data_IF_008774324384
#
_entry.id   IF_008774324384
#
_cell.length_a   1.000
_cell.length_b   1.000
_cell.length_c   1.000
_cell.angle_alpha   90.00
_cell.angle_beta   90.00
_cell.angle_gamma   90.00
#
_symmetry.space_group_name_H-M   'P 1'
#
loop_
_entity.id
_entity.type
_entity.pdbx_description
1 polymer ?
#
# COMPACT_ATOMS: atom_id res chain seq x y z
N UNK A 1 -9.19 5.46 -12.38
CA UNK A 1 -9.87 3.83 -12.86
C UNK A 1 -10.87 3.21 -11.87
N UNK A 2 -10.37 3.56 -10.38
CA UNK A 2 -11.39 3.04 -9.40
C UNK A 2 -12.21 3.31 -9.28
N UNK A 3 -12.84 4.86 -9.92
CA UNK A 3 -13.93 5.23 -9.61
C UNK A 3 -14.97 4.62 -10.75
N UNK A 4 -14.17 4.55 -11.83
CA UNK A 4 -14.77 3.94 -13.22
C UNK A 4 -15.53 2.67 -12.72
N UNK A 5 -14.50 1.85 -12.29
CA UNK A 5 -14.53 0.37 -11.53
C UNK A 5 -15.79 0.31 -10.73
N UNK A 6 -16.29 1.20 -9.82
CA UNK A 6 -17.07 1.11 -8.64
C UNK A 6 -18.37 1.33 -9.31
N UNK A 7 -18.83 1.73 -10.27
CA UNK A 7 -19.98 1.93 -11.38
C UNK A 7 -20.47 0.69 -11.53
N UNK A 8 -19.80 -0.85 -11.76
CA UNK A 8 -19.71 -1.56 -11.87
C UNK A 8 -19.49 -2.53 -10.89
N UNK A 9 -19.64 -1.91 -9.91
CA UNK A 9 -19.56 -3.19 -8.47
C UNK A 9 -17.87 -3.80 -8.75
N UNK A 10 -17.18 -3.39 -9.34
CA UNK A 10 -15.96 -3.67 -9.33
C UNK A 10 -15.02 -3.65 -7.77
N UNK A 11 -13.99 -4.58 -7.43
CA UNK A 11 -13.24 -4.44 -6.44
C UNK A 11 -11.76 -4.19 -6.22
N UNK A 12 -11.41 -3.27 -6.17
CA UNK A 12 -9.80 -3.15 -6.07
C UNK A 12 -9.02 -4.39 -5.51
N UNK A 13 -7.94 -4.93 -6.53
CA UNK A 13 -6.87 -5.79 -5.79
C UNK A 13 -5.37 -5.21 -6.31
N UNK A 14 -4.93 -4.97 -5.51
CA UNK A 14 -3.56 -3.54 -6.66
C UNK A 14 -2.64 -4.95 -6.07
N UNK A 15 -1.75 -4.73 -7.38
CA UNK A 15 -1.16 -5.64 -7.23
C UNK A 15 0.50 -4.93 -6.50
N UNK A 16 0.96 -5.92 -5.31
CA UNK A 16 1.66 -5.97 -4.74
C UNK A 16 3.13 -6.40 -4.18
N UNK A 17 3.46 -6.96 -5.28
CA UNK A 17 5.11 -8.10 -5.66
C UNK A 17 6.10 -7.13 -5.20
N UNK A 18 7.01 -7.59 -4.71
CA UNK A 18 8.36 -6.87 -4.08
C UNK A 18 9.26 -5.82 -5.34
N UNK A 19 8.63 -5.90 -6.43
CA UNK A 19 9.43 -5.30 -7.69
C UNK A 19 8.67 -3.76 -7.62
N UNK A 20 7.62 -3.51 -6.66
CA UNK A 20 6.88 -2.04 -6.36
C UNK A 20 7.28 -1.82 -5.25
N UNK A 21 7.82 -0.90 -5.73
CA UNK A 21 8.58 0.08 -3.84
C UNK A 21 8.14 -0.02 -3.08
N UNK A 22 8.18 0.42 -1.77
CA UNK A 22 8.05 0.42 -0.55
C UNK A 22 7.04 2.13 -0.67
N UNK A 23 7.60 2.98 -1.43
CA UNK A 23 6.94 4.51 -1.66
C UNK A 23 5.42 3.75 -2.53
N UNK A 24 4.78 2.80 -3.48
CA UNK A 24 4.28 2.08 -4.22
C UNK A 24 3.31 1.71 -3.28
N UNK A 25 3.90 0.66 -2.84
CA UNK A 25 2.90 0.35 -1.31
C UNK A 25 2.17 0.78 -0.60
N UNK A 26 3.11 1.85 0.02
CA UNK A 26 2.64 2.87 0.72
C UNK A 26 1.34 3.50 0.23
N UNK A 27 1.95 4.27 -1.16
CA UNK A 27 0.79 5.03 -1.80
C UNK A 27 -0.68 4.27 -2.35
N UNK A 28 -0.40 2.76 -2.52
CA UNK A 28 -1.41 2.18 -2.61
C UNK A 28 -2.20 1.78 -1.35
N UNK A 29 -1.89 1.32 -0.30
CA UNK A 29 -2.30 2.05 1.00
C UNK A 29 -3.18 2.63 1.54
N UNK A 30 -2.80 3.89 1.21
CA UNK A 30 -3.71 5.08 1.52
C UNK A 30 -4.81 5.32 0.49
N UNK A 31 -4.31 4.93 -0.95
CA UNK A 31 -5.54 4.96 -1.79
C UNK A 31 -6.82 3.71 -1.36
N UNK A 32 -5.98 2.46 -1.17
CA UNK A 32 -6.84 1.51 -0.42
C UNK A 32 -7.81 2.10 1.00
N UNK A 33 -7.48 2.89 2.11
CA UNK A 33 -8.19 3.27 2.86
C UNK A 33 -8.91 4.73 2.22
N UNK A 34 -8.85 4.76 1.09
CA UNK A 34 -9.43 6.55 0.68
C UNK A 34 -11.16 5.86 -0.27
N UNK A 35 -11.00 4.87 -0.81
CA UNK A 35 -12.24 4.51 -1.99
C UNK A 35 -12.98 3.49 -1.14
N UNK A 36 -13.92 3.92 -1.56
CA UNK A 36 -15.11 2.69 -1.38
C UNK A 36 -15.53 1.42 -1.23
N UNK A 37 -14.43 0.70 -2.76
CA UNK A 37 -14.26 0.02 -3.41
C UNK A 37 -13.40 -0.80 -3.25
N UNK A 38 -12.63 -0.80 -2.23
CA UNK A 38 -11.46 -1.36 -2.09
C UNK A 38 -11.84 -3.11 -1.62
N UNK A 39 -11.30 -3.95 -2.80
CA UNK A 39 -11.29 -5.54 -2.09
C UNK A 39 -10.01 -5.69 -1.12
N UNK A 40 -9.15 -6.00 -1.71
CA UNK A 40 -7.81 -6.30 -1.05
C UNK A 40 -6.36 -5.71 -1.66
N UNK A 41 -5.18 -5.68 -0.66
CA UNK A 41 -3.97 -5.05 -1.52
C UNK A 41 -3.34 -6.92 -0.98
N UNK A 42 -2.13 -6.79 -1.87
CA UNK A 42 -1.31 -7.98 -2.18
C UNK A 42 0.06 -7.49 -1.75
N UNK A 43 -0.05 -8.34 -0.35
CA UNK A 43 1.23 -8.13 0.19
C UNK A 43 2.23 -9.20 0.04
N UNK A 44 3.67 -8.88 -0.63
CA UNK A 44 4.90 -9.43 -0.84
C UNK A 44 5.84 -8.69 0.44
N UNK A 45 6.23 -9.20 1.46
CA UNK A 45 7.43 -8.25 1.93
C UNK A 45 9.00 -8.34 1.82
N UNK A 46 9.32 -6.85 1.55
CA UNK A 46 10.08 -6.55 1.48
C UNK A 46 11.22 -7.17 1.99
N UNK A 47 12.95 -7.26 1.41
CA UNK A 47 13.84 -8.07 2.20
C UNK A 47 14.39 -6.48 3.14
N UNK A 48 15.77 -7.05 3.89
CA UNK A 48 16.13 -6.15 4.84
C UNK A 48 16.72 -4.79 4.11
N UNK A 49 17.69 -5.55 2.99
CA UNK A 49 18.18 -4.52 2.18
C UNK A 49 17.21 -3.30 1.34
N UNK A 50 15.92 -4.16 1.08
CA UNK A 50 15.04 -2.65 0.68
C UNK A 50 14.82 -1.60 1.87
N UNK A 51 14.34 -1.80 3.12
CA UNK A 51 14.00 -1.47 3.94
C UNK A 51 15.27 -0.51 4.48
N UNK A 52 16.78 -0.75 4.43
CA UNK A 52 17.29 0.31 4.28
C UNK A 52 17.22 1.89 3.81
N UNK A 53 16.80 0.99 2.58
CA UNK A 53 16.93 2.54 1.59
C UNK A 53 15.40 2.99 1.70
N UNK A 54 14.36 2.47 1.63
CA UNK A 54 13.12 3.22 1.83
C UNK A 54 12.52 3.16 3.47
N UNK A 55 12.84 3.74 4.18
CA UNK A 55 12.04 3.71 5.76
C UNK A 55 10.85 3.86 5.90
N UNK A 56 10.06 3.46 6.53
CA UNK A 56 8.77 3.23 6.24
C UNK A 56 7.83 3.14 7.16
N UNK A 57 6.39 3.90 7.84
CA UNK A 57 5.89 3.96 8.72
C UNK A 57 4.63 3.00 9.22
N UNK A 58 4.29 2.37 7.83
CA UNK A 58 3.61 1.34 8.24
C UNK A 58 3.58 -0.35 8.55
N UNK A 59 2.91 -0.38 9.34
CA UNK A 59 3.12 -2.24 9.80
C UNK A 59 2.02 -2.74 9.30
N UNK A 60 2.61 -4.05 9.48
CA UNK A 60 1.47 -5.62 9.54
C UNK A 60 1.28 -6.36 10.49
N UNK A 61 0.07 -5.73 10.62
CA UNK A 61 -0.39 -6.65 12.20
C UNK A 61 -2.02 -7.29 11.89
N UNK A 62 -1.92 -8.55 12.57
CA UNK A 62 -3.03 -9.32 12.44
C UNK A 62 -3.49 -9.78 11.39
N UNK A 63 -2.58 -9.61 9.71
CA UNK A 63 -3.17 -10.08 8.61
C UNK A 63 -3.37 -8.25 8.13
N UNK A 64 -3.46 -7.83 8.46
CA UNK A 64 -3.84 -6.22 7.75
C UNK A 64 -2.69 -5.15 7.55
N UNK A 65 -2.66 -4.26 6.57
CA UNK A 65 -1.41 -3.28 6.43
C UNK A 65 -1.89 -1.97 6.78
N UNK A 66 -1.18 -1.26 7.67
CA UNK A 66 -1.29 0.10 8.43
C UNK A 66 -0.51 1.09 7.72
N UNK A 67 -0.83 2.21 7.30
CA UNK A 67 0.28 3.18 6.84
C UNK A 67 1.05 3.86 7.77
N UNK A 68 0.38 3.91 9.08
CA UNK A 68 0.76 4.41 10.11
C UNK A 68 0.33 6.35 9.95
N UNK A 69 1.02 7.18 10.52
CA UNK A 69 0.84 8.12 11.01
C UNK A 69 1.54 9.72 10.77
N UNK A 70 2.75 9.05 10.16
CA UNK A 70 3.60 9.71 9.65
C UNK A 70 2.80 10.87 8.31
N UNK A 71 3.31 12.14 7.85
CA UNK A 71 2.92 13.16 6.77
C UNK A 71 2.85 12.21 5.56
N UNK A 72 2.33 12.53 4.79
CA UNK A 72 2.35 12.43 3.38
C UNK A 72 2.36 10.72 3.35
N UNK A 73 3.21 9.95 2.77
CA UNK A 73 3.21 8.40 2.31
C UNK A 73 3.75 7.82 3.42
N UNK A 74 4.31 8.54 4.50
CA UNK A 74 4.86 8.00 5.73
C UNK A 74 6.46 6.48 4.59
N UNK A 75 7.35 7.39 3.71
CA UNK A 75 8.27 6.90 3.23
C UNK A 75 9.41 7.97 2.91
N UNK A 76 10.49 7.56 3.38
CA UNK A 76 11.50 8.53 3.42
C UNK A 76 12.45 7.52 2.28
N UNK A 77 13.09 8.26 1.59
CA UNK A 77 14.29 7.58 0.69
C UNK A 77 15.62 8.12 1.79
N UNK A 78 16.73 7.07 1.70
CA UNK A 78 18.45 7.65 2.07
C UNK A 78 19.05 7.78 0.67
#
# INVERSE_FOLDING_TARGET
VMDYAAQYQVKSGFHGPTDISPVGLAAQMHVGLAIHNFGIQEYMQHGARTGEVFRQSFTFEDGYLHPGSSVGLGVEYD
#
